data_IF_752357581788
#
_entry.id   IF_752357581788
#
_cell.length_a   1.000
_cell.length_b   1.000
_cell.length_c   1.000
_cell.angle_alpha   90.00
_cell.angle_beta   90.00
_cell.angle_gamma   90.00
#
_symmetry.space_group_name_H-M   'P 1'
#
loop_
_entity.id
_entity.type
_entity.pdbx_description
1 polymer ?
#
# COMPACT_ATOMS: atom_id res chain seq x y z
N UNK A 1 -24.67 -2.33 0.99
CA UNK A 1 -25.82 -2.16 0.10
C UNK A 1 -26.53 -0.36 0.17
N UNK A 2 -26.11 0.43 -0.22
CA UNK A 2 -27.09 2.08 -0.56
C UNK A 2 -28.23 2.03 -0.61
N UNK A 3 -29.70 1.96 0.18
CA UNK A 3 -30.59 2.22 -0.42
C UNK A 3 -30.91 3.91 -0.42
N UNK A 4 -31.89 3.95 -1.55
CA UNK A 4 -32.42 5.22 -1.90
C UNK A 4 -33.80 5.21 -1.70
N UNK A 5 -34.63 5.93 -1.18
CA UNK A 5 -36.00 6.70 -1.60
C UNK A 5 -36.22 7.47 -1.96
N UNK A 6 -36.57 7.93 -3.41
CA UNK A 6 -37.04 8.72 -4.11
C UNK A 6 -37.37 10.10 -3.30
N UNK A 7 -37.35 11.67 -3.54
CA UNK A 7 -37.66 12.10 -3.25
C UNK A 7 -38.31 12.96 -4.29
N UNK A 8 -39.03 14.35 -4.25
CA UNK A 8 -40.52 14.74 -5.09
C UNK A 8 -39.32 15.31 -6.55
N UNK A 9 -37.89 15.86 -6.28
CA UNK A 9 -37.08 16.22 -7.28
C UNK A 9 -36.01 15.44 -7.24
N UNK A 10 -35.47 14.27 -6.24
CA UNK A 10 -34.51 13.48 -6.71
C UNK A 10 -34.55 12.09 -6.46
N UNK A 11 -34.35 11.55 -8.08
CA UNK A 11 -34.25 9.52 -8.46
C UNK A 11 -33.24 8.95 -8.39
N UNK A 12 -33.02 7.61 -7.71
CA UNK A 12 -32.50 7.10 -8.34
C UNK A 12 -31.62 7.17 -9.80
N UNK A 13 -32.09 7.47 -10.86
CA UNK A 13 -31.77 7.91 -11.48
C UNK A 13 -30.57 8.65 -11.98
N UNK A 14 -31.43 9.83 -11.59
CA UNK A 14 -30.68 11.66 -11.06
C UNK A 14 -29.40 11.18 -10.92
N UNK A 15 -29.23 10.25 -9.59
CA UNK A 15 -28.05 10.02 -8.74
C UNK A 15 -27.38 9.42 -9.57
N UNK A 16 -27.43 8.26 -9.93
CA UNK A 16 -26.62 7.59 -11.01
C UNK A 16 -26.23 8.40 -12.50
N UNK A 17 -26.94 9.58 -12.75
CA UNK A 17 -26.53 10.52 -13.80
C UNK A 17 -25.28 11.39 -13.17
N UNK A 18 -25.66 11.85 -12.08
CA UNK A 18 -25.00 12.41 -11.54
C UNK A 18 -23.49 11.73 -11.40
N UNK A 19 -22.90 10.28 -11.37
CA UNK A 19 -22.40 9.85 -10.75
C UNK A 19 -21.15 9.84 -11.91
N UNK A 20 -21.68 10.03 -13.13
CA UNK A 20 -20.85 9.88 -14.29
C UNK A 20 -21.84 8.69 -15.52
N UNK A 21 -20.62 8.77 -16.61
CA UNK A 21 -21.47 8.24 -17.81
C UNK A 21 -20.78 6.30 -18.07
N UNK A 22 -21.18 5.76 -17.27
CA UNK A 22 -21.43 4.27 -17.12
C UNK A 22 -21.57 3.65 -18.95
N UNK A 23 -22.20 4.42 -19.26
CA UNK A 23 -22.87 3.68 -20.61
C UNK A 23 -21.86 2.89 -21.69
N UNK A 24 -20.40 3.06 -21.52
CA UNK A 24 -18.92 2.46 -22.35
C UNK A 24 -19.11 1.17 -21.56
N UNK A 25 -19.57 0.75 -20.81
CA UNK A 25 -19.16 -0.22 -20.04
C UNK A 25 -20.16 -1.35 -20.37
N UNK A 26 -19.87 -2.22 -21.71
CA UNK A 26 -20.86 -3.13 -22.03
C UNK A 26 -21.31 -4.73 -20.90
N UNK A 27 -20.26 -5.11 -20.15
CA UNK A 27 -19.89 -5.71 -19.39
C UNK A 27 -20.73 -5.47 -17.80
N UNK A 28 -21.60 -6.04 -17.78
CA UNK A 28 -22.75 -5.79 -16.33
C UNK A 28 -21.65 -5.88 -14.61
N UNK A 29 -20.84 -7.00 -14.61
CA UNK A 29 -20.45 -6.57 -14.00
C UNK A 29 -19.11 -5.73 -13.69
N UNK A 30 -18.72 -4.78 -14.91
CA UNK A 30 -17.96 -4.11 -15.08
C UNK A 30 -18.47 -2.17 -14.57
N UNK A 31 -19.58 -2.23 -15.18
CA UNK A 31 -20.70 -1.79 -15.09
C UNK A 31 -20.83 -1.35 -13.48
N UNK A 32 -21.31 -2.34 -12.79
CA UNK A 32 -21.67 -2.28 -11.15
C UNK A 32 -20.14 -1.80 -10.73
N UNK A 33 -19.58 -2.34 -11.37
CA UNK A 33 -17.79 -1.86 -10.06
C UNK A 33 -17.77 -0.87 -10.52
N UNK A 34 -17.93 -0.16 -11.92
CA UNK A 34 -17.04 1.43 -11.81
C UNK A 34 -18.60 2.28 -11.43
N UNK A 35 -19.65 1.78 -11.43
CA UNK A 35 -20.42 2.70 -10.34
C UNK A 35 -20.03 2.51 -8.85
N UNK A 36 -19.61 1.05 -8.30
CA UNK A 36 -19.21 0.99 -6.95
C UNK A 36 -18.46 2.00 -6.76
N UNK A 37 -17.05 2.66 -7.71
CA UNK A 37 -16.03 3.30 -7.09
C UNK A 37 -16.66 4.89 -6.40
N UNK A 38 -17.84 5.29 -7.05
CA UNK A 38 -18.48 6.62 -6.47
C UNK A 38 -18.60 6.17 -4.89
N UNK A 39 -18.94 4.97 -4.39
CA UNK A 39 -19.22 4.63 -2.69
C UNK A 39 -17.44 4.87 -2.49
N UNK A 40 -16.38 4.58 -2.66
CA UNK A 40 -15.12 4.72 -1.85
C UNK A 40 -15.10 5.16 -0.78
N UNK A 41 -14.81 5.15 0.36
CA UNK A 41 -14.30 5.72 1.69
C UNK A 41 -13.07 7.03 1.31
N UNK A 42 -13.12 7.57 1.19
CA UNK A 42 -12.59 8.85 0.62
C UNK A 42 -12.20 9.67 1.53
N UNK A 43 -10.85 10.70 1.45
CA UNK A 43 -11.08 12.31 2.01
C UNK A 43 -11.21 13.18 0.41
N UNK A 44 -11.81 13.94 0.56
CA UNK A 44 -11.73 14.46 -0.98
C UNK A 44 -10.81 15.93 -0.42
N UNK A 45 -10.09 16.80 -1.36
CA UNK A 45 -9.39 17.66 -0.96
C UNK A 45 -9.88 19.02 -1.67
N UNK A 46 -10.28 19.50 -0.88
CA UNK A 46 -11.67 20.42 -1.86
C UNK A 46 -10.94 21.48 -1.97
N UNK A 47 -9.85 22.03 -0.70
CA UNK A 47 -9.20 22.94 -1.02
C UNK A 47 -8.19 23.49 -2.34
N UNK A 48 -8.26 22.48 -3.02
CA UNK A 48 -7.16 22.06 -4.12
C UNK A 48 -7.81 21.99 -5.30
N UNK A 49 -8.13 23.41 -6.21
CA UNK A 49 -8.80 23.23 -7.57
C UNK A 49 -7.60 22.75 -8.13
N UNK A 50 -7.66 21.60 -8.85
CA UNK A 50 -6.16 20.95 -9.74
C UNK A 50 -6.47 21.33 -10.99
N UNK A 51 -6.19 22.75 -11.47
CA UNK A 51 -6.17 23.37 -12.29
C UNK A 51 -5.77 22.73 -13.97
N UNK A 52 -4.48 21.77 -13.55
CA UNK A 52 -3.14 21.31 -14.30
C UNK A 52 -3.59 19.51 -14.58
N UNK A 53 -4.49 19.07 -15.19
CA UNK A 53 -4.56 17.56 -15.41
C UNK A 53 -3.81 17.28 -16.45
N UNK A 54 -3.05 16.66 -16.63
CA UNK A 54 -2.47 16.07 -18.01
C UNK A 54 -3.15 14.77 -18.22
N UNK A 55 -3.15 14.40 -19.83
CA UNK A 55 -3.25 12.99 -19.54
C UNK A 55 -2.21 12.74 -20.35
N UNK A 56 -1.83 11.54 -20.02
CA UNK A 56 -0.35 10.79 -20.29
C UNK A 56 -0.14 9.36 -21.05
N UNK A 57 0.42 9.11 -22.14
CA UNK A 57 0.06 7.91 -22.37
C UNK A 57 0.81 6.66 -21.50
N UNK A 58 0.01 5.68 -21.69
CA UNK A 58 0.78 4.29 -20.77
C UNK A 58 1.90 3.38 -21.47
N UNK A 59 3.09 2.99 -20.51
CA UNK A 59 4.39 2.97 -20.61
C UNK A 59 3.56 1.28 -21.40
N UNK A 60 3.75 1.12 -22.58
CA UNK A 60 3.37 -0.16 -22.93
C UNK A 60 4.71 -0.80 -23.58
N UNK A 61 5.54 -2.42 -23.11
CA UNK A 61 6.21 -2.80 -23.80
C UNK A 61 5.49 -4.25 -24.38
N UNK A 62 6.28 -4.87 -25.04
CA UNK A 62 5.93 -6.39 -25.24
C UNK A 62 4.58 -6.36 -25.04
N UNK A 63 3.25 -5.52 -25.21
CA UNK A 63 2.15 -5.80 -25.12
C UNK A 63 1.52 -6.27 -23.61
N UNK A 64 2.25 -5.50 -22.91
CA UNK A 64 1.87 -5.25 -21.38
C UNK A 64 2.13 -4.11 -21.05
N UNK A 65 1.41 -3.49 -19.97
CA UNK A 65 1.59 -1.93 -19.76
C UNK A 65 1.68 -2.05 -18.12
N UNK A 66 3.24 -0.93 -18.49
CA UNK A 66 3.88 -1.03 -17.30
C UNK A 66 3.69 -0.11 -15.56
N UNK A 67 2.86 0.66 -16.92
CA UNK A 67 2.47 1.78 -15.71
C UNK A 67 0.78 1.76 -15.56
N UNK A 68 0.46 0.41 -15.59
CA UNK A 68 -1.02 -0.04 -15.21
C UNK A 68 -1.72 0.69 -13.87
N UNK A 69 -2.47 1.64 -13.65
CA UNK A 69 -2.61 2.40 -12.84
C UNK A 69 -2.34 3.37 -11.99
N UNK A 70 -1.10 3.58 -12.71
CA UNK A 70 -0.10 4.49 -12.16
C UNK A 70 0.20 5.85 -12.81
N UNK A 71 -0.51 7.12 -11.99
CA UNK A 71 0.05 8.45 -12.48
C UNK A 71 1.27 9.26 -12.02
N UNK A 72 1.64 10.36 -12.04
CA UNK A 72 2.40 11.24 -11.49
C UNK A 72 1.54 12.45 -10.89
N UNK A 73 2.56 12.60 -9.62
CA UNK A 73 1.50 14.02 -8.75
C UNK A 73 3.25 14.80 -9.01
N UNK A 74 2.97 16.58 -8.97
CA UNK A 74 3.99 17.21 -8.08
C UNK A 74 4.05 17.22 -7.02
N UNK A 75 5.27 17.42 -6.16
CA UNK A 75 5.52 17.58 -5.03
C UNK A 75 4.99 18.86 -4.38
N UNK A 76 4.17 19.70 -4.56
CA UNK A 76 3.84 20.76 -4.84
C UNK A 76 1.94 20.22 -4.06
N UNK A 77 1.66 19.19 -4.97
CA UNK A 77 0.08 19.35 -4.46
C UNK A 77 0.50 17.91 -3.69
N UNK A 78 1.01 17.44 -3.40
CA UNK A 78 1.62 16.23 -2.48
C UNK A 78 1.55 16.76 -1.09
N UNK A 79 2.62 18.13 -0.79
CA UNK A 79 2.51 18.74 0.46
C UNK A 79 1.43 19.42 0.68
N UNK A 80 0.33 19.96 0.01
CA UNK A 80 -0.85 20.04 0.34
C UNK A 80 -1.94 19.16 0.71
N UNK A 81 -1.57 17.98 -0.08
CA UNK A 81 -2.62 16.73 0.15
C UNK A 81 -2.17 17.00 1.60
N UNK A 82 -0.81 16.24 2.02
CA UNK A 82 -0.71 16.25 3.21
C UNK A 82 -0.68 17.07 4.54
N UNK A 83 -0.67 18.41 3.94
CA UNK A 83 -1.45 19.54 4.82
C UNK A 83 -2.68 19.50 5.09
N UNK A 84 -3.84 19.31 4.35
CA UNK A 84 -5.11 19.48 4.66
C UNK A 84 -5.61 17.79 5.22
N UNK A 85 -4.47 16.77 4.87
CA UNK A 85 -4.94 15.65 5.49
C UNK A 85 -4.57 15.79 7.02
N UNK A 86 -3.49 16.15 7.71
CA UNK A 86 -2.92 16.41 8.99
C UNK A 86 -1.95 15.28 9.24
N UNK A 87 -1.27 14.80 7.65
CA UNK A 87 -0.17 14.18 7.75
C UNK A 87 1.37 14.79 8.81
N UNK A 88 1.85 13.65 9.17
CA UNK A 88 3.09 13.92 10.14
C UNK A 88 4.50 13.99 9.04
N UNK A 89 4.43 13.24 7.69
CA UNK A 89 5.03 13.38 6.45
C UNK A 89 4.09 13.32 5.61
N UNK A 90 4.99 13.80 4.14
CA UNK A 90 4.69 13.68 2.74
C UNK A 90 4.45 12.43 2.10
N UNK A 91 3.68 11.95 1.86
CA UNK A 91 3.45 10.81 1.35
C UNK A 91 4.24 10.61 0.23
N UNK A 92 5.20 9.57 -0.42
CA UNK A 92 5.52 9.51 -1.83
C UNK A 92 4.47 8.83 -2.51
N UNK A 93 3.40 8.10 -2.61
CA UNK A 93 2.29 8.10 -3.19
C UNK A 93 0.67 8.17 -2.99
N UNK A 94 -0.19 8.36 -3.25
CA UNK A 94 -1.70 8.45 -3.12
C UNK A 94 -2.32 7.55 -3.71
N UNK A 95 -3.03 6.50 -3.20
CA UNK A 95 -4.56 5.92 -3.98
C UNK A 95 -5.29 6.81 -3.97
N UNK A 96 -5.82 7.20 -4.84
CA UNK A 96 -6.47 8.09 -4.96
C UNK A 96 -8.13 7.79 -6.57
N UNK A 97 -9.19 8.26 -6.49
CA UNK A 97 -10.30 9.07 -6.84
C UNK A 97 -10.45 10.44 -7.53
N UNK A 98 -10.54 10.43 -8.85
CA UNK A 98 -10.97 12.15 -9.39
C UNK A 98 -11.97 11.76 -10.64
N UNK A 99 -12.71 12.25 -11.02
CA UNK A 99 -13.75 11.60 -12.15
C UNK A 99 -14.15 10.43 -11.81
N UNK A 100 -13.55 10.31 -13.40
CA UNK A 100 -13.04 8.77 -13.76
C UNK A 100 -12.06 7.84 -13.37
N UNK A 101 -11.38 8.48 -12.70
CA UNK A 101 -9.89 7.75 -12.97
C UNK A 101 -9.81 7.48 -11.38
N UNK A 102 -9.12 6.11 -11.23
CA UNK A 102 -9.03 5.43 -10.53
C UNK A 102 -7.32 5.20 -10.29
N UNK A 103 -6.82 5.48 -9.66
CA UNK A 103 -5.53 4.46 -9.13
C UNK A 103 -4.36 5.06 -8.21
N UNK A 104 -3.20 4.95 -8.55
CA UNK A 104 -2.28 5.59 -7.70
C UNK A 104 -1.55 6.94 -7.96
N UNK A 105 -1.53 7.89 -7.93
CA UNK A 105 0.12 8.94 -8.42
C UNK A 105 0.88 8.91 -7.08
N UNK A 106 1.95 8.57 -8.32
CA UNK A 106 3.40 8.86 -7.65
C UNK A 106 4.16 10.63 -7.46
N UNK A 107 4.76 10.75 -6.62
CA UNK A 107 5.66 12.15 -6.80
C UNK A 107 6.54 11.52 -7.95
N UNK A 108 6.65 12.49 -8.89
CA UNK A 108 8.01 12.50 -9.78
C UNK A 108 8.19 14.13 -10.18
N UNK A 109 9.68 13.80 -10.51
CA UNK A 109 10.73 14.98 -10.47
C UNK A 109 10.53 15.76 -12.02
N UNK A 110 9.63 15.04 -12.86
CA UNK A 110 9.32 15.95 -14.07
C UNK A 110 8.03 16.94 -14.27
N UNK A 111 7.53 16.36 -13.51
CA UNK A 111 6.10 16.71 -13.29
C UNK A 111 6.25 18.34 -12.50
N UNK A 112 5.53 19.66 -13.29
CA UNK A 112 4.79 20.69 -13.37
C UNK A 112 4.35 20.98 -11.94
N UNK A 113 5.05 22.04 -11.22
CA UNK A 113 4.07 22.79 -10.04
C UNK A 113 2.83 22.48 -10.52
N UNK A 114 1.85 22.51 -9.28
CA UNK A 114 0.24 21.81 -9.33
C UNK A 114 -0.09 21.03 -10.58
N UNK A 115 0.42 20.05 -11.06
CA UNK A 115 -0.15 19.16 -12.10
C UNK A 115 -0.30 17.72 -11.50
N UNK A 116 -1.16 17.28 -12.18
CA UNK A 116 -1.11 16.04 -12.02
C UNK A 116 -1.50 15.80 -13.06
N UNK A 117 -0.83 14.71 -13.40
CA UNK A 117 -0.70 13.43 -14.78
C UNK A 117 -1.37 12.40 -14.29
N UNK A 118 -2.64 11.78 -15.40
CA UNK A 118 -3.04 10.07 -15.57
C UNK A 118 -2.91 9.54 -16.75
N UNK A 119 -3.34 8.46 -16.56
CA UNK A 119 -3.02 7.43 -17.39
C UNK A 119 -4.29 6.58 -17.85
N UNK A 120 -4.09 6.60 -19.87
CA UNK A 120 -5.47 5.86 -20.29
C UNK A 120 -5.81 4.80 -19.50
N UNK A 121 -4.93 3.98 -18.58
CA UNK A 121 -5.00 2.75 -17.70
C UNK A 121 -6.11 3.08 -16.51
N UNK A 122 -5.81 4.58 -15.59
CA UNK A 122 -6.58 4.90 -14.84
C UNK A 122 -7.46 5.57 -15.20
N UNK A 123 -8.74 5.44 -15.85
CA UNK A 123 -9.32 6.17 -16.49
C UNK A 123 -10.89 4.83 -16.94
N UNK A 124 -11.60 4.85 -16.31
CA UNK A 124 -12.19 3.85 -15.98
C UNK A 124 -14.22 4.16 -16.19
N UNK A 125 -14.15 5.35 -16.64
CA UNK A 125 -15.76 6.09 -16.82
C UNK A 125 -15.98 7.89 -17.42
N UNK A 126 -16.28 8.01 -18.04
CA UNK A 126 -16.28 9.38 -18.33
C UNK A 126 -17.15 10.44 -17.34
N UNK A 127 -17.04 11.59 -16.67
CA UNK A 127 -17.63 12.06 -15.72
C UNK A 127 -16.56 13.73 -16.05
N UNK A 128 -17.71 14.75 -15.38
CA UNK A 128 -17.16 16.21 -15.05
C UNK A 128 -16.56 16.50 -13.40
N UNK A 129 -16.93 15.58 -12.67
CA UNK A 129 -15.82 15.83 -11.40
C UNK A 129 -15.35 15.53 -11.04
N UNK A 130 -14.26 17.15 -11.26
CA UNK A 130 -12.87 16.89 -10.88
C UNK A 130 -12.27 17.22 -9.79
N UNK A 131 -12.77 16.89 -8.33
CA UNK A 131 -12.33 17.03 -7.59
C UNK A 131 -11.60 15.84 -7.07
N UNK A 132 -10.14 16.11 -6.38
CA UNK A 132 -9.20 15.17 -5.70
C UNK A 132 -9.76 13.91 -4.75
N UNK A 133 -9.55 12.89 -4.59
CA UNK A 133 -10.08 12.14 -3.58
C UNK A 133 -9.28 11.85 -3.44
N UNK A 134 -8.61 11.50 -1.70
CA UNK A 134 -7.27 10.46 -1.84
C UNK A 134 -7.86 9.25 -0.14
N UNK A 135 -7.60 8.12 -0.64
CA UNK A 135 -7.96 6.68 0.26
C UNK A 135 -6.78 6.58 0.82
N UNK A 136 -5.87 6.63 0.43
CA UNK A 136 -4.61 6.75 1.46
C UNK A 136 -3.34 6.91 0.94
N UNK A 137 -2.72 7.85 1.92
CA UNK A 137 -1.17 7.56 1.16
C UNK A 137 -0.56 6.61 1.37
N UNK A 138 0.81 6.43 0.95
CA UNK A 138 1.99 5.44 0.84
C UNK A 138 2.73 5.50 2.36
N UNK A 139 2.71 4.24 3.18
CA UNK A 139 3.51 3.98 4.59
C UNK A 139 4.22 3.11 4.47
N UNK A 140 5.11 2.93 5.81
CA UNK A 140 5.53 1.41 5.96
C UNK A 140 4.19 1.09 6.37
N UNK A 141 4.19 -0.22 6.18
CA UNK A 141 3.49 -1.58 6.60
C UNK A 141 4.59 -2.62 6.94
N UNK A 142 4.66 -3.41 8.16
CA UNK A 142 4.97 -4.15 8.51
C UNK A 142 4.49 -5.78 7.79
N UNK A 143 6.05 -6.18 7.40
CA UNK A 143 5.70 -7.55 6.26
C UNK A 143 4.73 -9.01 6.86
N UNK A 144 4.50 -9.41 6.47
CA UNK A 144 3.47 -10.79 7.29
C UNK A 144 3.59 -11.71 6.15
N UNK A 145 3.78 -12.94 6.45
CA UNK A 145 4.10 -14.18 5.85
C UNK A 145 2.38 -14.40 6.20
N UNK A 146 1.21 -15.18 5.17
CA UNK A 146 -0.33 -15.78 5.55
C UNK A 146 0.12 -17.51 4.85
N UNK A 147 -0.76 -18.12 4.96
CA UNK A 147 -0.90 -19.49 4.78
C UNK A 147 -0.57 -19.95 3.37
N UNK A 148 -0.80 -18.63 2.29
CA UNK A 148 -0.72 -18.78 1.10
C UNK A 148 0.42 -18.87 0.56
N UNK A 149 1.50 -17.82 1.02
CA UNK A 149 2.43 -17.40 1.06
C UNK A 149 3.94 -18.98 1.58
N UNK A 150 3.26 -19.23 2.95
CA UNK A 150 4.21 -19.96 3.38
C UNK A 150 3.85 -21.45 2.44
N UNK A 151 2.86 -21.66 2.34
CA UNK A 151 2.54 -23.19 1.08
C UNK A 151 3.56 -23.15 -0.24
N UNK A 152 3.62 -21.71 -1.02
CA UNK A 152 4.12 -21.47 -2.47
C UNK A 152 5.80 -21.77 -1.97
N UNK A 153 5.90 -20.79 -0.86
CA UNK A 153 7.00 -21.12 -0.44
C UNK A 153 8.25 -22.16 -0.11
N UNK A 154 7.36 -23.28 0.43
CA UNK A 154 7.53 -24.72 1.03
C UNK A 154 7.41 -25.65 -0.37
N UNK A 155 6.86 -25.41 -1.05
CA UNK A 155 6.60 -25.61 -2.33
C UNK A 155 7.95 -25.46 -3.11
N UNK A 156 8.44 -24.64 -3.04
CA UNK A 156 9.48 -23.70 -3.69
C UNK A 156 10.63 -24.09 -3.05
N UNK A 157 10.51 -25.22 -1.86
CA UNK A 157 11.85 -25.91 -1.24
C UNK A 157 12.59 -25.01 -0.12
N UNK A 158 11.75 -24.46 0.24
CA UNK A 158 12.05 -23.85 1.63
C UNK A 158 11.51 -24.52 3.18
N UNK A 159 12.59 -24.89 3.98
CA UNK A 159 12.02 -25.68 4.78
C UNK A 159 10.74 -25.42 5.96
N UNK A 160 10.09 -26.24 6.06
CA UNK A 160 8.95 -25.93 6.72
C UNK A 160 9.33 -25.32 8.27
N UNK A 161 10.76 -26.25 9.01
CA UNK A 161 11.04 -25.30 10.44
C UNK A 161 11.59 -23.94 10.16
N UNK A 162 11.75 -23.20 9.19
CA UNK A 162 12.42 -21.71 8.94
C UNK A 162 10.74 -21.35 9.63
N UNK A 163 9.52 -21.73 9.01
CA UNK A 163 8.00 -20.73 9.14
C UNK A 163 7.71 -21.24 10.63
N UNK A 164 7.73 -22.34 11.11
CA UNK A 164 7.84 -22.60 12.54
C UNK A 164 8.82 -21.72 13.45
N UNK A 165 10.38 -21.84 13.54
CA UNK A 165 11.00 -20.82 14.12
C UNK A 165 10.32 -19.70 14.20
N UNK A 166 9.90 -19.33 12.99
CA UNK A 166 9.48 -17.74 12.92
C UNK A 166 7.94 -17.43 13.82
N UNK A 167 7.38 -18.58 13.39
CA UNK A 167 6.06 -18.34 14.64
C UNK A 167 6.51 -18.64 15.63
N UNK A 168 7.36 -19.25 16.31
CA UNK A 168 8.07 -19.51 17.93
C UNK A 168 8.67 -18.61 18.62
N UNK A 169 9.27 -17.54 17.66
CA UNK A 169 9.84 -16.19 18.17
C UNK A 169 9.30 -15.38 18.41
N UNK A 170 7.47 -15.04 16.97
CA UNK A 170 6.55 -14.24 17.52
C UNK A 170 5.84 -14.84 18.85
N UNK A 171 5.82 -15.78 19.36
CA UNK A 171 4.57 -16.26 19.79
C UNK A 171 5.66 -16.03 21.23
N UNK A 172 6.88 -16.03 21.03
CA UNK A 172 7.56 -16.16 22.64
C UNK A 172 7.65 -14.19 22.78
N UNK A 173 8.08 -13.13 21.86
CA UNK A 173 7.94 -11.96 21.83
C UNK A 173 6.63 -11.65 22.52
N UNK A 174 5.27 -12.07 22.30
CA UNK A 174 4.24 -11.54 22.64
C UNK A 174 3.45 -12.09 24.15
N UNK A 175 4.73 -13.20 24.78
CA UNK A 175 4.25 -13.75 26.16
C UNK A 175 5.22 -12.76 26.74
N UNK A 176 6.29 -12.40 26.22
CA UNK A 176 7.20 -10.91 26.72
C UNK A 176 6.69 -9.88 26.63
N UNK A 177 5.41 -9.59 26.26
CA UNK A 177 5.28 -8.22 25.91
C UNK A 177 4.65 -7.50 27.05
N UNK A 178 4.14 -8.13 27.93
CA UNK A 178 3.49 -7.27 29.47
C UNK A 178 4.50 -7.10 30.49
N UNK A 179 5.50 -7.72 30.15
CA UNK A 179 6.83 -8.07 31.47
C UNK A 179 7.72 -6.60 31.68
N UNK A 180 7.75 -5.72 30.58
CA UNK A 180 8.13 -4.25 30.69
C UNK A 180 7.93 -3.61 29.73
N UNK A 181 7.92 -2.26 29.55
CA UNK A 181 7.02 -1.28 28.80
C UNK A 181 8.24 -1.12 27.42
N UNK A 182 9.56 -1.42 28.03
CA UNK A 182 10.58 -2.10 26.70
C UNK A 182 10.00 -2.35 26.05
N UNK A 183 10.02 -3.97 25.87
CA UNK A 183 9.58 -4.66 25.54
C UNK A 183 7.77 -4.73 24.39
N UNK A 184 7.16 -3.96 25.34
CA UNK A 184 6.17 -3.39 24.82
C UNK A 184 6.16 -2.66 23.79
N UNK A 185 6.83 -1.45 23.94
CA UNK A 185 7.04 -0.42 23.03
C UNK A 185 8.06 -1.53 21.85
N UNK A 186 9.20 -2.20 21.86
CA UNK A 186 9.71 -2.81 20.74
C UNK A 186 9.34 -3.46 19.70
N UNK A 187 7.73 -4.17 20.60
CA UNK A 187 6.92 -4.83 19.62
C UNK A 187 5.97 -4.16 19.29
N UNK A 188 5.72 -3.40 19.43
CA UNK A 188 4.21 -2.63 19.03
C UNK A 188 5.01 -1.69 17.81
N UNK A 189 6.05 -1.19 18.14
CA UNK A 189 6.90 -0.74 16.91
C UNK A 189 6.94 -1.07 15.71
N UNK A 190 7.73 -2.76 16.12
CA UNK A 190 7.88 -3.22 15.17
C UNK A 190 6.71 -4.21 14.54
N UNK A 191 5.51 -3.95 14.75
CA UNK A 191 3.87 -4.75 14.34
C UNK A 191 3.16 -3.13 13.67
N UNK A 192 3.85 -2.55 12.98
CA UNK A 192 3.53 -1.01 12.42
C UNK A 192 1.77 -1.57 11.46
N UNK A 193 0.51 -1.22 11.46
CA UNK A 193 -0.45 -1.78 10.80
C UNK A 193 -0.68 -0.20 10.12
N UNK A 194 -1.60 -0.17 8.90
CA UNK A 194 -2.24 0.81 8.19
C UNK A 194 -3.16 1.75 8.55
N UNK A 195 -3.52 1.12 9.99
CA UNK A 195 -4.28 2.19 10.71
C UNK A 195 -3.39 3.08 12.08
N UNK A 196 -2.22 2.47 11.85
CA UNK A 196 -1.70 3.39 13.17
C UNK A 196 -1.48 2.74 14.49
N UNK A 197 -2.44 1.93 14.51
CA UNK A 197 -3.06 0.58 16.17
C UNK A 197 -2.02 1.28 16.58
N UNK A 198 -0.84 0.32 16.36
CA UNK A 198 0.40 0.28 17.04
C UNK A 198 1.37 1.18 17.78
N UNK A 199 1.39 2.30 16.91
CA UNK A 199 2.06 3.26 17.13
C UNK A 199 1.13 4.28 18.61
N UNK A 200 -0.08 3.91 18.05
CA UNK A 200 -0.89 4.80 19.05
C UNK A 200 -0.75 4.27 20.43
N UNK A 201 -0.97 3.27 20.48
CA UNK A 201 -0.19 2.60 21.86
C UNK A 201 0.94 2.51 21.98
N UNK A 202 1.67 2.75 21.74
CA UNK A 202 3.27 2.65 22.03
C UNK A 202 3.35 4.14 22.28
N UNK A 203 2.72 5.29 21.85
CA UNK A 203 2.97 6.58 22.38
C UNK A 203 1.76 6.74 23.63
N UNK A 204 1.11 5.90 23.95
CA UNK A 204 0.55 5.81 25.54
C UNK A 204 1.28 5.02 26.23
N UNK A 205 2.35 4.09 25.97
CA UNK A 205 2.87 3.35 27.12
C UNK A 205 4.39 4.55 27.11
N UNK A 206 4.40 5.36 26.15
CA UNK A 206 5.89 6.71 26.33
C UNK A 206 5.35 7.45 26.87
N UNK A 207 4.41 7.79 26.91
CA UNK A 207 3.35 8.99 28.36
C UNK A 207 3.64 7.85 29.36
N UNK A 208 3.95 6.86 30.08
CA UNK A 208 4.16 6.76 31.02
C UNK A 208 2.48 6.16 31.86
N UNK A 209 1.43 5.57 30.71
CA UNK A 209 0.63 5.05 31.23
C UNK A 209 0.52 3.35 31.34
N UNK A 210 1.27 3.02 30.82
CA UNK A 210 1.98 1.71 31.40
C UNK A 210 2.30 1.32 32.37
N UNK A 211 3.75 2.26 33.42
CA UNK A 211 4.20 2.41 34.01
C UNK A 211 3.20 2.39 35.28
N UNK A 212 2.31 3.47 35.16
CA UNK A 212 1.10 3.84 35.87
C UNK A 212 -0.10 2.47 36.38
N UNK A 213 0.22 1.57 35.66
CA UNK A 213 -0.63 0.46 35.34
C UNK A 213 -1.77 1.02 35.07
N UNK A 214 -2.33 2.26 34.18
CA UNK A 214 -3.15 1.66 34.08
C UNK A 214 -4.24 1.00 32.94
N UNK A 215 -5.29 0.59 33.56
CA UNK A 215 -6.06 -0.34 33.49
C UNK A 215 -6.98 -0.37 31.82
N UNK A 216 -7.06 0.57 31.50
CA UNK A 216 -7.63 0.81 30.41
C UNK A 216 -6.23 0.41 29.27
N UNK A 217 -5.14 1.06 29.18
CA UNK A 217 -4.03 0.41 28.25
C UNK A 217 -3.37 -0.77 28.56
N UNK A 218 -3.60 -1.47 29.77
CA UNK A 218 -2.87 -2.48 30.19
C UNK A 218 -4.48 -3.78 29.42
N UNK A 219 -5.44 -3.07 29.00
CA UNK A 219 -6.47 -4.33 28.91
C UNK A 219 -6.41 -4.18 27.17
N UNK A 220 -5.99 -2.53 26.39
CA UNK A 220 -5.97 -2.42 25.30
C UNK A 220 -4.60 -3.28 24.57
N UNK A 221 -3.74 -4.10 25.59
CA UNK A 221 -2.26 -4.02 24.92
C UNK A 221 -2.33 -5.89 25.18
N UNK A 222 -3.59 -5.95 26.27
CA UNK A 222 -3.60 -7.31 26.31
C UNK A 222 -4.74 -7.95 25.19
N UNK A 223 -5.73 -7.41 24.75
CA UNK A 223 -6.54 -7.09 23.32
C UNK A 223 -5.64 -7.56 22.47
N UNK A 224 -4.68 -6.64 22.11
CA UNK A 224 -3.59 -6.46 21.04
C UNK A 224 -2.75 -8.01 20.59
N UNK A 225 -2.42 -8.45 22.36
CA UNK A 225 -1.63 -9.19 22.31
C UNK A 225 -2.86 -10.98 21.75
N UNK A 226 -3.83 -10.92 22.48
CA UNK A 226 -4.72 -11.76 21.85
C UNK A 226 -5.03 -11.71 20.59
N UNK A 227 -5.33 -10.61 20.09
CA UNK A 227 -5.42 -10.53 18.02
C UNK A 227 -4.22 -11.38 17.72
N UNK A 228 -2.96 -10.70 17.86
CA UNK A 228 -1.64 -11.69 17.48
C UNK A 228 -1.91 -12.64 17.13
N UNK A 229 -1.72 -13.48 18.52
CA UNK A 229 -1.81 -14.82 18.79
C UNK A 229 -2.92 -15.56 18.13
N UNK A 230 -4.15 -15.29 17.81
CA UNK A 230 -5.25 -15.28 17.31
C UNK A 230 -4.69 -15.46 15.72
N UNK A 231 -4.05 -14.42 15.32
CA UNK A 231 -4.08 -14.24 13.85
C UNK A 231 -2.93 -15.22 13.01
N UNK A 232 -1.91 -15.42 13.82
CA UNK A 232 -1.03 -16.56 14.25
C UNK A 232 -1.64 -17.46 13.92
N UNK A 233 -2.79 -18.05 14.78
CA UNK A 233 -3.17 -19.74 15.20
C UNK A 233 -4.13 -19.69 13.51
N UNK A 234 -4.79 -18.56 13.82
CA UNK A 234 -5.72 -18.99 12.64
C UNK A 234 -5.42 -18.63 11.00
N UNK A 235 -4.24 -17.62 10.98
CA UNK A 235 -4.26 -17.41 9.34
C UNK A 235 -2.91 -17.63 9.04
N UNK A 236 -2.00 -18.42 10.15
CA UNK A 236 -0.33 -18.27 10.03
C UNK A 236 0.07 -17.26 9.58
N UNK A 237 -0.85 -15.67 10.11
CA UNK A 237 -0.27 -14.51 9.86
C UNK A 237 1.04 -14.12 10.55
N UNK A 238 2.29 -14.26 10.52
CA UNK A 238 3.78 -14.85 10.81
C UNK A 238 4.43 -13.55 10.14
N UNK A 239 4.54 -12.44 11.36
CA UNK A 239 5.72 -11.21 11.10
C UNK A 239 7.09 -11.46 10.64
N UNK A 240 7.66 -10.63 9.79
CA UNK A 240 8.88 -11.05 9.31
C UNK A 240 10.01 -9.64 8.78
N UNK A 241 10.80 -9.82 9.93
CA UNK A 241 11.74 -8.06 10.57
C UNK A 241 12.06 -7.63 9.61
N UNK A 242 12.49 -8.36 8.40
CA UNK A 242 13.44 -8.01 7.38
C UNK A 242 12.29 -7.73 5.57
N UNK A 243 11.76 -7.27 6.02
CA UNK A 243 10.56 -7.18 5.01
C UNK A 243 9.50 -6.05 5.14
N UNK A 244 8.88 -5.36 4.08
CA UNK A 244 7.89 -4.59 4.23
C UNK A 244 6.57 -4.92 2.98
N UNK A 245 5.59 -4.26 3.50
CA UNK A 245 4.12 -4.07 2.53
C UNK A 245 3.64 -3.27 2.81
N UNK A 246 4.25 -2.56 1.50
CA UNK A 246 3.81 -1.23 0.95
C UNK A 246 3.38 -1.25 -0.57
N UNK A 247 3.29 -0.07 -1.10
CA UNK A 247 2.08 -0.15 -2.28
C UNK A 247 3.15 0.43 -3.50
N UNK A 248 2.78 -0.43 -4.44
CA UNK A 248 3.31 -0.88 -5.91
C UNK A 248 3.34 0.75 -6.59
N UNK A 249 4.88 1.23 -7.17
CA UNK A 249 4.70 2.29 -7.92
C UNK A 249 5.91 1.95 -9.48
N UNK A 250 5.77 2.90 -9.81
CA UNK A 250 6.66 2.48 -11.69
C UNK A 250 7.66 4.00 -10.84
N UNK A 251 9.01 3.15 -11.69
CA UNK A 251 9.93 4.29 -12.21
C UNK A 251 9.60 4.65 -13.75
N UNK A 252 9.54 5.59 -13.39
CA UNK A 252 9.47 6.57 -14.50
C UNK A 252 9.96 6.78 -15.20
N UNK A 253 11.57 7.01 -14.31
CA UNK A 253 12.68 7.47 -14.42
C UNK A 253 13.58 6.50 -15.51
N UNK A 254 13.24 5.23 -15.77
CA UNK A 254 13.75 3.83 -16.68
C UNK A 254 15.30 3.37 -15.95
N UNK A 255 15.30 3.79 -14.35
CA UNK A 255 16.82 3.87 -14.08
C UNK A 255 17.22 2.21 -13.59
N UNK A 256 15.16 1.21 -13.27
CA UNK A 256 15.64 0.26 -12.93
C UNK A 256 15.81 -0.64 -14.25
N UNK A 257 16.48 -1.92 -13.95
CA UNK A 257 16.40 -2.93 -14.79
C UNK A 257 15.47 -3.88 -14.43
N UNK A 258 15.40 -4.65 -15.54
CA UNK A 258 14.25 -6.25 -15.49
C UNK A 258 14.80 -6.49 -14.09
N UNK A 259 14.01 -6.91 -13.21
CA UNK A 259 14.19 -7.76 -12.14
C UNK A 259 14.80 -7.24 -10.58
N UNK A 260 15.04 -5.71 -11.32
CA UNK A 260 15.27 -4.72 -10.03
C UNK A 260 14.16 -3.80 -9.61
N UNK A 261 14.29 -3.96 -8.54
CA UNK A 261 13.24 -2.92 -7.54
C UNK A 261 14.42 -1.95 -6.56
N UNK A 262 13.43 -0.87 -6.65
CA UNK A 262 13.79 0.12 -6.09
C UNK A 262 12.99 0.23 -4.51
N UNK A 263 13.50 0.33 -2.96
CA UNK A 263 12.60 0.66 -2.05
C UNK A 263 13.47 1.17 -1.14
N UNK A 264 12.81 2.25 -0.30
CA UNK A 264 13.52 2.66 0.98
C UNK A 264 12.17 2.85 2.07
N UNK A 265 12.80 2.26 3.36
CA UNK A 265 11.66 2.54 4.45
C UNK A 265 11.90 3.48 5.17
N UNK A 266 11.32 3.98 5.25
CA UNK A 266 10.95 4.66 7.16
C UNK A 266 11.63 4.16 8.15
N UNK A 267 11.77 4.61 9.19
CA UNK A 267 11.50 4.26 10.44
C UNK A 267 10.45 4.69 10.88
N UNK A 268 9.36 3.86 12.05
CA UNK A 268 8.01 3.99 12.39
C UNK A 268 8.24 4.64 13.71
N UNK A 269 9.70 5.03 14.22
CA UNK A 269 9.72 5.81 15.52
C UNK A 269 10.85 6.98 14.97
N UNK A 270 11.18 7.54 13.72
CA UNK A 270 11.84 7.71 13.63
C UNK A 270 11.94 8.87 11.77
N UNK A 271 10.34 8.60 11.50
CA UNK A 271 10.10 8.98 10.18
C UNK A 271 10.98 10.00 9.31
N UNK A 272 12.16 9.98 10.13
CA UNK A 272 13.03 11.20 9.11
C UNK A 272 14.18 10.65 9.09
N UNK A 273 14.32 9.62 9.44
CA UNK A 273 15.34 8.26 9.51
C UNK A 273 14.59 6.95 7.96
N UNK A 274 15.46 6.79 7.21
CA UNK A 274 15.17 5.94 6.30
C UNK A 274 16.30 5.58 5.72
N UNK A 275 15.77 3.77 4.85
CA UNK A 275 16.92 3.16 5.04
C UNK A 275 16.52 2.38 3.48
N UNK A 276 17.50 2.31 2.96
CA UNK A 276 17.93 1.83 1.46
C UNK A 276 17.86 0.31 1.34
N UNK A 277 16.48 -0.65 1.13
CA UNK A 277 16.99 -1.60 0.96
C UNK A 277 17.69 -2.23 0.23
N UNK A 278 18.66 -3.27 0.14
CA UNK A 278 19.95 -3.48 -0.82
C UNK A 278 19.54 -5.05 -1.05
N UNK A 279 20.19 -5.76 -1.89
CA UNK A 279 20.44 -7.51 -2.50
C UNK A 279 19.25 -8.14 -2.69
N UNK A 280 19.43 -9.31 -2.91
CA UNK A 280 18.33 -10.48 -3.17
C UNK A 280 17.27 -10.41 -2.34
N UNK A 281 15.70 -10.42 -2.87
CA UNK A 281 14.66 -10.25 -2.26
C UNK A 281 13.69 -11.40 -2.80
N UNK A 282 12.85 -11.63 -2.29
CA UNK A 282 11.14 -11.67 -3.09
C UNK A 282 10.16 -10.63 -3.06
N UNK A 283 9.45 -10.24 -3.85
CA UNK A 283 8.50 -10.19 -4.05
C UNK A 283 6.89 -10.58 -4.31
N UNK A 284 5.71 -10.25 -3.65
CA UNK A 284 4.70 -11.21 -4.31
C UNK A 284 3.44 -10.19 -3.83
N UNK A 285 2.16 -10.84 -4.14
CA UNK A 285 1.27 -9.64 -3.96
C UNK A 285 0.40 -10.70 -3.70
N UNK A 286 -0.75 -10.65 -2.33
CA UNK A 286 -1.88 -11.41 -1.86
C UNK A 286 -3.04 -11.04 -2.55
N UNK A 287 -3.73 -12.60 -2.63
CA UNK A 287 -3.46 -13.73 -2.52
C UNK A 287 -2.67 -14.10 -3.63
N UNK A 288 -1.77 -14.98 -3.33
CA UNK A 288 -0.94 -15.59 -4.27
C UNK A 288 -1.87 -16.96 -4.36
N UNK A 289 -1.39 -17.84 -5.91
CA UNK A 289 -1.73 -18.85 -5.53
C UNK A 289 -1.15 -19.92 -6.50
N UNK A 290 -0.01 -19.13 -7.52
CA UNK A 290 1.04 -20.21 -8.41
C UNK A 290 2.27 -19.96 -7.66
N UNK A 291 2.67 -20.85 -7.55
CA UNK A 291 4.58 -20.33 -7.57
C UNK A 291 5.17 -19.40 -7.75
N UNK A 292 5.12 -19.29 -9.30
CA UNK A 292 5.21 -18.04 -10.29
C UNK A 292 5.18 -16.89 -9.87
N UNK A 293 3.77 -16.58 -8.48
CA UNK A 293 3.58 -15.58 -8.40
C UNK A 293 4.56 -14.84 -7.15
N UNK A 294 5.27 -15.71 -6.56
CA UNK A 294 6.27 -15.05 -6.00
C UNK A 294 7.66 -14.97 -6.39
N UNK A 295 8.05 -13.50 -7.18
CA UNK A 295 9.18 -13.10 -7.52
C UNK A 295 10.56 -12.63 -7.17
N UNK A 296 11.68 -13.61 -7.72
CA UNK A 296 13.18 -13.08 -7.11
C UNK A 296 13.50 -12.05 -7.65
N UNK A 297 13.63 -10.49 -7.00
CA UNK A 297 14.43 -9.98 -7.86
C UNK A 297 15.27 -9.39 -6.63
N UNK A 298 16.54 -8.22 -7.18
CA UNK A 298 17.59 -7.71 -6.66
C UNK A 298 16.62 -6.30 -6.24
N UNK A 299 16.46 -5.82 -4.88
CA UNK A 299 16.82 -4.32 -4.48
C UNK A 299 18.27 -3.86 -4.75
N UNK A 300 18.28 -2.23 -5.37
CA UNK A 300 19.35 -1.75 -5.56
C UNK A 300 18.95 -0.24 -5.08
N UNK A 301 20.17 0.04 -4.73
CA UNK A 301 20.31 1.75 -5.00
C UNK A 301 20.31 2.30 -5.81
N UNK A 302 19.13 3.23 -5.94
CA UNK A 302 19.15 4.15 -7.18
C UNK A 302 19.21 6.06 -6.55
N UNK A 303 20.07 6.58 -7.01
CA UNK A 303 20.01 7.66 -6.93
C UNK A 303 18.46 8.83 -7.39
N UNK A 304 18.53 8.61 -8.73
CA UNK A 304 17.40 8.82 -9.06
C UNK A 304 15.85 8.71 -8.41
N UNK A 305 15.60 8.15 -7.78
CA UNK A 305 14.68 7.16 -6.75
C UNK A 305 14.68 7.43 -5.32
N UNK A 306 15.44 8.25 -4.81
CA UNK A 306 16.11 8.61 -3.83
C UNK A 306 14.96 9.58 -3.18
N UNK A 307 14.20 10.35 -3.70
CA UNK A 307 13.09 11.08 -3.32
C UNK A 307 11.57 10.26 -2.83
N UNK A 308 11.94 9.01 -3.13
CA UNK A 308 10.43 8.06 -3.09
C UNK A 308 10.61 6.79 -1.53
N UNK A 309 10.14 6.59 -0.72
CA UNK A 309 10.09 6.26 0.21
C UNK A 309 8.61 6.14 0.48
N UNK A 310 8.72 4.89 1.22
CA UNK A 310 7.71 3.47 1.52
C UNK A 310 6.69 3.09 0.67
N UNK A 311 7.27 2.60 -0.58
CA UNK A 311 6.82 2.27 -1.71
C UNK A 311 7.71 1.29 -2.22
N UNK A 312 7.23 0.46 -2.90
CA UNK A 312 7.93 -0.39 -4.07
C UNK A 312 7.92 -0.02 -5.51
N UNK A 313 8.86 0.27 -5.80
CA UNK A 313 9.07 0.96 -7.09
C UNK A 313 9.71 0.17 -8.02
N UNK A 314 8.80 -0.52 -9.26
CA UNK A 314 9.12 -1.50 -10.30
C UNK A 314 9.56 -0.66 -11.65
N UNK A 315 10.31 -1.59 -11.88
CA UNK A 315 11.06 -1.36 -13.32
C UNK A 315 10.00 -0.63 -14.33
N UNK A 316 10.26 0.03 -15.22
CA UNK A 316 9.05 0.15 -16.32
C UNK A 316 9.57 -0.58 -17.66
N UNK A 317 10.72 -1.44 -17.46
CA UNK A 317 11.26 -2.62 -18.60
C UNK A 317 11.36 -3.85 -17.91
N UNK A 318 11.82 -4.83 -19.51
CA UNK A 318 11.64 -5.84 -19.22
C UNK A 318 11.03 -6.06 -20.15
N UNK A 319 10.82 -7.70 -20.05
CA UNK A 319 9.81 -8.46 -21.13
C UNK A 319 8.15 -8.57 -20.41
N UNK A 320 8.18 -8.47 -19.26
CA UNK A 320 6.80 -8.09 -18.53
C UNK A 320 6.90 -7.48 -17.59
N UNK A 321 5.69 -6.94 -17.21
CA UNK A 321 5.91 -6.06 -16.10
C UNK A 321 5.32 -6.68 -14.56
N UNK A 322 6.35 -6.24 -13.39
CA UNK A 322 6.82 -7.37 -12.53
C UNK A 322 5.10 -7.55 -11.24
N UNK A 323 4.76 -6.34 -11.65
CA UNK A 323 3.17 -6.48 -10.73
C UNK A 323 2.02 -7.27 -11.35
N UNK A 324 2.20 -7.58 -12.28
CA UNK A 324 1.42 -8.33 -13.51
C UNK A 324 1.58 -9.85 -12.95
N UNK A 325 3.10 -10.28 -13.04
CA UNK A 325 3.59 -11.61 -12.62
C UNK A 325 3.73 -11.96 -11.23
N UNK A 326 3.06 -10.94 -10.11
CA UNK A 326 2.50 -11.24 -9.27
C UNK A 326 1.21 -11.39 -8.75
N UNK A 327 0.45 -12.64 -9.40
CA UNK A 327 -0.57 -12.82 -9.48
C UNK A 327 -1.58 -11.87 -10.07
N UNK A 328 -1.39 -11.68 -11.37
CA UNK A 328 -2.06 -10.61 -12.45
C UNK A 328 -2.05 -9.14 -11.46
N UNK A 329 -1.22 -8.81 -10.73
CA UNK A 329 -1.33 -7.45 -9.83
C UNK A 329 -0.93 -6.46 -10.97
N UNK A 330 -1.57 -4.71 -10.60
CA UNK A 330 -1.51 -3.99 -10.99
C UNK A 330 -0.57 -2.70 -9.79
N UNK A 331 -0.64 -1.68 -10.47
CA UNK A 331 -0.26 -0.59 -9.59
C UNK A 331 -1.46 0.38 -9.43
N UNK A 332 -2.45 0.00 -9.43
CA UNK A 332 -3.76 0.91 -9.34
C UNK A 332 -4.00 1.07 -7.63
N UNK A 333 -3.38 0.56 -6.93
CA UNK A 333 -3.53 0.11 -5.37
C UNK A 333 -3.11 -1.10 -4.84
N UNK A 334 -2.51 -1.60 -5.65
CA UNK A 334 -2.20 -2.62 -4.70
C UNK A 334 -1.06 -2.79 -4.00
N UNK A 335 -0.88 -3.57 -2.85
CA UNK A 335 0.24 -3.55 -2.05
C UNK A 335 0.89 -4.90 -2.21
N UNK A 336 2.32 -4.70 -2.26
CA UNK A 336 3.62 -6.05 -2.11
C UNK A 336 3.81 -5.96 -0.88
N UNK A 337 4.01 -7.57 -0.97
CA UNK A 337 5.31 -7.88 0.13
C UNK A 337 6.24 -8.05 -0.38
N UNK A 338 7.78 -7.25 0.24
CA UNK A 338 8.85 -7.95 -0.28
C UNK A 338 9.61 -8.27 1.27
N UNK A 339 10.17 -9.00 0.68
CA UNK A 339 10.86 -9.62 2.17
C UNK A 339 12.79 -10.39 1.65
N UNK A 340 13.39 -10.34 2.33
CA UNK A 340 14.82 -9.93 2.05
C UNK A 340 15.22 -11.67 2.10
N UNK A 341 15.72 -12.17 1.18
CA UNK A 341 15.94 -13.66 1.03
C UNK A 341 17.18 -14.31 2.16
N UNK A 342 17.85 -13.88 2.86
CA UNK A 342 19.02 -13.59 3.86
C UNK A 342 18.16 -14.48 5.12
N UNK A 343 16.87 -14.66 5.28
CA UNK A 343 16.15 -15.21 6.10
C UNK A 343 15.30 -16.08 5.34
N UNK A 344 15.61 -16.72 4.55
CA UNK A 344 14.75 -17.46 4.28
C UNK A 344 15.51 -19.11 3.93
N UNK A 345 16.64 -18.47 3.27
CA UNK A 345 17.60 -19.87 3.01
C UNK A 345 18.60 -19.75 4.53
#
# INVERSE_FOLDING_TARGET
CWFFSPTGNLTADKVRDWMGNFSTNKSVAKYAARMGQCFSSTRAIQKLPIDDIKEIPDIVRNGFTFSDGVGNISFSIAKKIAYELDLKTIPSAFQFRMAGYKGVLCQALDVKENQVQVRPSQHKFESHHNVLEVIRGSTFISAYLNRQAITLLSALGIPDEVFIGLKDLRVRELDKMLESEHTALDFLQRNVDEYGISISLADLIKAGFLRNNDRYLMNLISLFRIMMLRDIKKKAKIRVDKGAFLLGVLDVTETLQENQIYCCVSDPCNPSSRKVITGRCIVFRNPCFHPGDIRIVTAVECEALNHLVDVVVFPAVGSRDLPSECSGGDLDGDDFTYVSLFLIV
#
